data_IF_963410115623
#
_entry.id   IF_963410115623
#
_cell.length_a   1.000
_cell.length_b   1.000
_cell.length_c   1.000
_cell.angle_alpha   90.00
_cell.angle_beta   90.00
_cell.angle_gamma   90.00
#
_symmetry.space_group_name_H-M   'P 1'
#
loop_
_entity.id
_entity.type
_entity.pdbx_description
1 polymer ?
#
# COMPACT_ATOMS: atom_id res chain seq x y z
N UNK A 1 8.47 15.91 20.48
CA UNK A 1 7.78 15.56 19.31
C UNK A 1 7.67 14.34 18.33
N UNK A 2 8.79 13.92 18.54
CA UNK A 2 8.81 12.72 18.13
C UNK A 2 7.54 11.49 18.71
N UNK A 3 7.39 11.19 19.55
CA UNK A 3 6.27 10.52 20.13
C UNK A 3 4.66 10.65 19.84
N UNK A 4 4.52 12.05 19.33
CA UNK A 4 3.09 12.83 18.73
C UNK A 4 3.25 12.16 16.86
N UNK A 5 3.87 11.93 16.37
CA UNK A 5 4.37 11.53 15.05
C UNK A 5 4.14 10.43 14.88
N UNK A 6 5.00 9.34 15.76
CA UNK A 6 5.05 8.33 16.14
C UNK A 6 3.72 7.86 16.33
N UNK A 7 2.56 8.26 17.19
CA UNK A 7 1.53 8.10 17.20
C UNK A 7 0.34 8.33 16.39
N UNK A 8 1.04 9.54 15.26
CA UNK A 8 0.30 9.70 14.19
C UNK A 8 0.67 8.80 12.87
N UNK A 9 1.71 8.18 12.91
CA UNK A 9 2.05 7.05 12.56
C UNK A 9 1.33 6.02 12.31
N UNK A 10 1.09 5.55 13.48
CA UNK A 10 0.35 4.56 14.36
C UNK A 10 -1.05 4.29 13.68
N UNK A 11 -1.46 5.30 14.05
CA UNK A 11 -2.87 5.61 13.40
C UNK A 11 -3.15 5.21 12.03
N UNK A 12 -1.81 5.83 11.13
CA UNK A 12 -2.26 5.33 9.67
C UNK A 12 -1.95 4.12 9.30
N UNK A 13 -1.04 3.08 10.29
CA UNK A 13 -0.51 1.85 10.13
C UNK A 13 -2.07 0.83 10.02
N UNK A 14 -3.16 1.16 11.56
CA UNK A 14 -3.84 0.70 11.62
C UNK A 14 -4.61 0.34 9.86
N UNK A 15 -4.83 1.97 9.57
CA UNK A 15 -5.78 2.10 8.70
C UNK A 15 -4.67 1.11 7.04
N UNK A 16 -4.04 1.28 7.15
CA UNK A 16 -3.05 0.22 6.08
C UNK A 16 -3.68 -0.94 6.64
N UNK A 17 -2.96 -1.64 7.86
CA UNK A 17 -3.73 -3.19 7.84
C UNK A 17 -4.75 -2.99 7.35
N UNK A 18 -5.88 -2.93 7.49
CA UNK A 18 -7.43 -2.87 7.44
C UNK A 18 -7.31 -3.03 5.46
N UNK A 19 -6.88 -1.61 4.93
CA UNK A 19 -6.71 -1.86 3.23
C UNK A 19 -5.94 -2.98 2.76
N UNK A 20 -4.84 -3.78 3.68
CA UNK A 20 -3.96 -4.51 3.12
C UNK A 20 -4.69 -5.59 3.40
N UNK A 21 -6.04 -6.15 4.33
CA UNK A 21 -6.76 -7.03 4.97
C UNK A 21 -7.87 -7.31 3.35
N UNK A 22 -8.69 -5.78 3.03
CA UNK A 22 -9.01 -5.51 1.98
C UNK A 22 -8.20 -6.30 0.57
N UNK A 23 -7.27 -5.71 0.14
CA UNK A 23 -6.45 -6.46 -0.66
C UNK A 23 -6.06 -8.01 -0.63
N UNK A 24 -6.06 -8.35 0.35
CA UNK A 24 -6.03 -9.68 0.21
C UNK A 24 -7.36 -10.41 -0.26
N UNK A 25 -8.19 -10.05 0.36
CA UNK A 25 -10.03 -10.52 -0.40
C UNK A 25 -10.03 -10.50 -2.14
N UNK A 26 -9.64 -9.43 -2.35
CA UNK A 26 -9.71 -8.95 -3.58
C UNK A 26 -9.21 -9.78 -4.50
N UNK A 27 -7.67 -10.24 -3.62
CA UNK A 27 -7.12 -11.12 -4.97
C UNK A 27 -7.46 -12.67 -4.52
N UNK A 28 -8.40 -13.24 -3.05
CA UNK A 28 -9.00 -14.37 -3.31
C UNK A 28 -9.78 -14.52 -3.75
N UNK A 29 -10.68 -13.61 -4.37
CA UNK A 29 -12.22 -13.25 -4.94
C UNK A 29 -11.87 -14.08 -6.41
N UNK A 30 -12.68 -15.07 -6.73
CA UNK A 30 -13.17 -15.96 -8.04
C UNK A 30 -12.99 -14.56 -9.16
N UNK A 31 -13.78 -14.13 -8.67
CA UNK A 31 -14.08 -12.55 -9.54
C UNK A 31 -13.53 -11.07 -9.16
N UNK A 32 -12.67 -10.50 -9.21
CA UNK A 32 -12.24 -9.76 -8.34
C UNK A 32 -12.63 -8.23 -8.83
N UNK A 33 -13.06 -7.41 -7.67
CA UNK A 33 -13.91 -6.13 -8.59
C UNK A 33 -12.67 -4.97 -8.44
N UNK A 34 -12.75 -4.51 -9.57
CA UNK A 34 -11.68 -3.60 -10.55
C UNK A 34 -11.66 -2.56 -9.57
N UNK A 35 -13.02 -1.89 -10.03
CA UNK A 35 -13.09 -0.60 -9.70
C UNK A 35 -12.89 -0.41 -7.91
N UNK A 36 -12.83 -1.02 -7.47
CA UNK A 36 -12.51 -1.63 -5.98
C UNK A 36 -10.84 -1.82 -5.61
N UNK A 37 -10.58 -2.53 -6.85
CA UNK A 37 -8.36 -2.43 -6.88
C UNK A 37 -7.99 -1.09 -7.01
N UNK A 38 -8.98 -0.78 -8.01
CA UNK A 38 -8.16 0.71 -8.74
C UNK A 38 -8.10 1.67 -7.03
N UNK A 39 -9.61 1.61 -6.27
CA UNK A 39 -9.73 2.53 -5.08
C UNK A 39 -9.03 2.24 -3.94
N UNK A 40 -8.51 1.14 -3.91
CA UNK A 40 -7.00 0.65 -3.04
C UNK A 40 -5.90 0.85 -3.62
N UNK A 41 -5.74 0.84 -4.60
CA UNK A 41 -4.56 1.27 -5.51
C UNK A 41 -3.62 2.94 -5.38
N UNK A 42 -4.89 3.46 -5.31
CA UNK A 42 -5.07 4.73 -5.11
C UNK A 42 -4.47 4.96 -3.64
N UNK A 43 -5.77 4.89 -3.01
CA UNK A 43 -5.42 4.75 -0.96
C UNK A 43 -4.30 4.43 -0.75
N UNK A 44 -3.41 3.26 -1.23
CA UNK A 44 -2.42 2.75 -0.60
C UNK A 44 -1.09 3.71 -1.18
N UNK A 45 -1.14 4.11 -2.12
CA UNK A 45 -0.29 5.06 -2.48
C UNK A 45 -0.26 6.32 -1.48
N UNK A 46 -1.55 7.03 -1.41
CA UNK A 46 -1.95 8.13 -0.94
C UNK A 46 -1.22 7.65 0.80
N UNK A 47 -1.65 6.70 1.22
CA UNK A 47 -0.99 6.02 2.89
C UNK A 47 0.77 5.89 2.35
N UNK A 48 1.40 5.33 1.62
CA UNK A 48 2.57 5.50 1.74
C UNK A 48 3.46 6.57 1.36
N UNK A 49 3.46 7.57 0.83
CA UNK A 49 3.39 8.75 0.89
C UNK A 49 3.33 8.98 2.15
N UNK A 50 2.09 9.62 2.92
CA UNK A 50 1.81 9.83 4.15
C UNK A 50 2.95 9.18 5.20
N UNK A 51 3.13 8.21 5.64
CA UNK A 51 3.80 7.44 6.44
C UNK A 51 5.35 7.60 5.79
N UNK A 52 5.99 7.53 4.28
CA UNK A 52 7.31 8.17 4.20
C UNK A 52 7.77 9.77 4.78
N UNK A 53 6.60 10.71 4.80
CA UNK A 53 6.42 11.88 5.47
C UNK A 53 6.93 11.76 6.73
N UNK A 54 5.85 10.60 7.58
CA UNK A 54 6.19 10.75 8.58
C UNK A 54 7.45 10.40 9.18
N UNK A 55 7.80 9.13 8.13
CA UNK A 55 9.02 8.56 8.86
C UNK A 55 10.17 9.40 8.90
N UNK A 56 10.49 10.41 7.63
CA UNK A 56 11.11 11.13 7.56
C UNK A 56 11.69 12.28 8.98
N UNK A 57 9.99 12.85 9.00
CA UNK A 57 9.71 13.68 10.27
C UNK A 57 10.35 13.14 11.59
N UNK A 58 10.15 11.85 11.21
CA UNK A 58 10.38 11.12 13.12
C UNK A 58 11.96 10.85 12.98
N UNK A 59 12.57 10.38 11.82
CA UNK A 59 14.42 10.35 12.00
C UNK A 59 14.66 11.48 12.01
N UNK A 60 14.25 12.90 11.53
CA UNK A 60 15.11 13.96 12.28
C UNK A 60 14.76 14.07 13.38
N UNK A 61 13.36 14.01 14.24
CA UNK A 61 13.26 13.98 15.84
C UNK A 61 14.00 13.00 16.66
N UNK A 62 14.48 12.51 16.32
CA UNK A 62 15.40 10.75 17.31
C UNK A 62 16.78 11.25 17.37
N UNK A 63 17.31 11.40 18.56
CA UNK A 63 18.55 11.85 18.63
C UNK A 63 19.29 10.41 19.07
N UNK A 64 18.70 8.93 19.60
CA UNK A 64 19.02 8.04 20.02
C UNK A 64 19.60 6.82 18.50
N UNK A 65 20.57 6.78 18.26
CA UNK A 65 20.90 5.94 17.11
C UNK A 65 20.01 4.53 17.64
N UNK A 66 19.98 4.31 18.52
CA UNK A 66 19.20 2.74 18.56
C UNK A 66 17.96 3.14 18.66
N UNK A 67 17.17 4.10 18.59
CA UNK A 67 15.74 4.09 18.65
C UNK A 67 15.70 4.68 17.27
N UNK A 68 16.84 5.02 16.25
CA UNK A 68 16.25 5.61 14.96
C UNK A 68 16.34 4.29 14.00
N UNK A 69 17.33 3.40 14.68
CA UNK A 69 17.31 2.04 14.06
C UNK A 69 16.28 1.27 13.68
N UNK A 70 15.81 1.46 15.30
CA UNK A 70 14.56 0.94 15.29
C UNK A 70 13.57 1.12 14.63
N UNK A 71 13.46 3.08 14.62
CA UNK A 71 12.62 3.55 14.28
C UNK A 71 12.42 3.21 12.28
N UNK A 72 13.51 2.81 11.52
CA UNK A 72 14.29 2.70 10.20
C UNK A 72 13.35 1.34 9.38
N UNK A 73 13.45 -0.36 10.61
CA UNK A 73 13.41 -0.95 10.55
C UNK A 73 11.68 -1.38 10.56
N UNK A 74 11.41 -0.77 11.23
CA UNK A 74 9.71 -0.67 11.55
C UNK A 74 9.30 -0.11 10.06
N UNK A 75 9.80 1.09 9.37
CA UNK A 75 9.67 1.63 8.39
C UNK A 75 9.75 1.11 7.23
N UNK A 76 10.76 0.40 7.09
CA UNK A 76 11.09 -0.55 5.99
C UNK A 76 9.95 -1.44 5.96
N UNK A 77 9.42 -2.47 7.05
CA UNK A 77 8.14 -3.65 7.17
C UNK A 77 7.17 -3.24 6.56
N UNK A 78 6.61 -2.10 7.09
CA UNK A 78 5.77 -1.22 6.71
C UNK A 78 5.34 -0.47 4.84
N UNK A 79 6.35 -0.57 4.55
CA UNK A 79 6.57 -0.27 2.96
C UNK A 79 6.79 -0.94 2.19
N UNK A 80 7.19 -2.22 2.56
CA UNK A 80 7.46 -3.52 1.90
C UNK A 80 6.11 -4.22 1.63
N UNK A 81 5.29 -4.28 2.47
CA UNK A 81 4.10 -4.81 2.61
C UNK A 81 3.40 -3.71 1.94
N UNK A 82 3.25 -2.70 1.80
CA UNK A 82 2.43 -1.51 0.58
C UNK A 82 3.09 -2.13 -0.35
N UNK A 83 4.13 -1.77 -0.96
CA UNK A 83 4.80 -2.01 -2.35
C UNK A 83 4.53 -3.36 -2.88
N UNK A 84 4.01 -4.65 -2.13
CA UNK A 84 3.85 -6.18 -2.42
C UNK A 84 2.07 -5.52 -2.60
N UNK A 85 1.59 -5.33 -1.95
CA UNK A 85 -0.26 -5.14 -1.84
C UNK A 85 -0.19 -4.43 -3.56
N UNK A 86 0.23 -2.95 -4.03
CA UNK A 86 0.20 -2.64 -4.99
C UNK A 86 0.70 -3.08 -6.15
N UNK A 87 2.15 -4.04 -5.85
CA UNK A 87 2.25 -4.94 -7.29
C UNK A 87 1.08 -6.04 -7.63
N UNK A 88 0.60 -6.66 -6.14
CA UNK A 88 -0.41 -7.19 -6.66
C UNK A 88 -2.24 -6.63 -7.34
N UNK A 89 -2.07 -5.62 -6.65
CA UNK A 89 -3.40 -5.01 -7.00
C UNK A 89 -3.16 -4.62 -8.96
N UNK A 90 -2.04 -3.84 -9.32
CA UNK A 90 -1.45 -3.39 -10.73
C UNK A 90 -1.42 -4.68 -11.51
N UNK A 91 -1.15 -5.98 -10.59
CA UNK A 91 -1.29 -7.13 -11.73
C UNK A 91 -2.84 -7.64 -11.87
N UNK A 92 -3.65 -7.42 -10.91
CA UNK A 92 -5.03 -7.85 -11.21
C UNK A 92 -5.50 -7.07 -12.15
N UNK A 93 -5.48 -5.62 -12.19
CA UNK A 93 -5.61 -4.30 -13.28
C UNK A 93 -5.31 -5.03 -14.57
N UNK A 94 -4.01 -4.97 -14.89
CA UNK A 94 -3.41 -5.42 -15.89
C UNK A 94 -4.04 -6.83 -16.74
N UNK A 95 -4.36 -7.94 -15.79
CA UNK A 95 -4.76 -9.00 -16.50
C UNK A 95 -6.17 -8.46 -16.93
N UNK A 96 -6.95 -7.23 -15.66
CA UNK A 96 -8.05 -7.69 -16.83
C UNK A 96 -8.26 -6.82 -17.92
N UNK A 97 -7.56 -5.31 -18.27
CA UNK A 97 -7.36 -4.92 -19.57
C UNK A 97 -6.68 -6.01 -20.81
N UNK A 98 -6.11 -6.50 -20.45
CA UNK A 98 -5.40 -7.73 -21.81
C UNK A 98 -6.74 -8.90 -22.13
N UNK A 99 -7.67 -8.65 -20.59
CA UNK A 99 -8.85 -10.03 -21.41
C UNK A 99 -9.62 -9.16 -22.41
N UNK A 100 -9.62 -7.16 -22.18
CA UNK A 100 -11.10 -7.18 -23.12
C UNK A 100 -10.63 -6.57 -24.62
N UNK A 101 -9.08 -6.69 -24.56
CA UNK A 101 -8.66 -6.41 -26.00
C UNK A 101 -8.71 -7.32 -27.06
N UNK A 102 -9.37 -8.60 -26.83
CA UNK A 102 -9.27 -9.45 -27.55
C UNK A 102 -10.26 -10.26 -28.43
N UNK A 103 -11.31 -9.53 -28.76
CA UNK A 103 -12.31 -9.17 -29.51
C UNK A 103 -12.47 -8.61 -30.79
N UNK A 104 -11.41 -8.89 -31.60
CA UNK A 104 -11.37 -8.72 -33.02
C UNK A 104 -12.23 -9.17 -33.68
N UNK A 105 -13.66 -9.22 -34.43
CA UNK A 105 -14.18 -9.84 -35.10
C UNK A 105 -13.45 -9.76 -36.45
N UNK A 106 -13.24 -10.81 -36.83
CA UNK A 106 -13.07 -11.18 -38.39
C UNK A 106 -13.79 -12.16 -38.70
N UNK A 107 -15.05 -11.46 -39.31
CA UNK A 107 -16.13 -12.62 -39.95
C UNK A 107 -15.99 -13.00 -41.00
N UNK A 108 -16.60 -13.76 -41.69
CA UNK A 108 -16.65 -14.53 -43.36
C UNK A 108 -15.41 -14.55 -44.47
#
# INVERSE_FOLDING_TARGET
MAQALAAKRGAHKAVITRKLEEVKRIIEADEPGLVKAEQLCQSLKDKLDTIRDLDEQIFVAIEDETELETAMINADETTSLIYEALVRLDNILATSESTTGGIEEGGT
#
